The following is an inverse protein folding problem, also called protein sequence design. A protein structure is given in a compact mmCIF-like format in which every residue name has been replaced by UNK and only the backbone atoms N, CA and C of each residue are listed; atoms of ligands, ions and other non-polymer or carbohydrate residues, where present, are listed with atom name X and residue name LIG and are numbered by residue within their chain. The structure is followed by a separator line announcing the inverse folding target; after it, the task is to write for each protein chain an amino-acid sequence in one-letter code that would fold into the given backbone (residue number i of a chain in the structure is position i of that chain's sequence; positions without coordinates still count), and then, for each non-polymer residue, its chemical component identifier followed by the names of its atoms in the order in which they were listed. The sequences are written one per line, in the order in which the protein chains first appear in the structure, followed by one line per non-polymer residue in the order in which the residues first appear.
data_IF_404033078171
#
_entry.id   IF_404033078171
#
_cell.length_a   1.000
_cell.length_b   1.000
_cell.length_c   1.000
_cell.angle_alpha   90.00
_cell.angle_beta   90.00
_cell.angle_gamma   90.00
#
_symmetry.space_group_name_H-M   'P 1'
#
loop_
_entity.id
_entity.type
_entity.pdbx_description
1 polymer ?
2 polymer ?
3 non-polymer ?
4 water ?
#
loop_
_entity_poly.entity_id
_entity_poly.type
_entity_poly.pdbx_seq_one_letter_code
_entity_poly.pdbx_strand_id
2 'polyribonucleotide' 'AA' ?
#
# COMPACT_ATOMS: atom_id res chain seq x y z
N UNK A 1 18.40 3.18 12.79
CA UNK A 1 18.01 3.95 13.96
C UNK A 1 17.08 3.13 14.86
N UNK A 2 15.78 3.18 14.56
CA UNK A 2 14.80 2.30 15.18
C UNK A 2 14.70 0.96 14.46
N UNK A 3 15.81 0.50 13.89
CA UNK A 3 15.84 -0.74 13.11
C UNK A 3 15.49 -1.93 13.99
N UNK A 4 14.52 -2.74 13.55
CA UNK A 4 14.05 -3.84 14.38
C UNK A 4 13.33 -4.87 13.51
N UNK A 5 13.57 -6.14 13.80
CA UNK A 5 12.87 -7.21 13.08
C UNK A 5 11.40 -7.31 13.47
N UNK A 6 10.92 -6.48 14.40
CA UNK A 6 9.51 -6.40 14.72
C UNK A 6 8.78 -5.29 13.98
N UNK A 7 9.51 -4.41 13.29
CA UNK A 7 8.88 -3.31 12.55
C UNK A 7 8.01 -3.83 11.41
N UNK A 8 7.01 -3.04 11.02
CA UNK A 8 6.05 -3.44 10.00
C UNK A 8 6.22 -2.59 8.74
N UNK A 9 6.23 -3.24 7.57
CA UNK A 9 6.29 -2.55 6.29
C UNK A 9 4.88 -2.46 5.71
N UNK A 10 4.39 -1.24 5.59
CA UNK A 10 3.11 -0.92 4.97
C UNK A 10 3.34 -0.47 3.53
N UNK A 11 2.53 -0.97 2.60
CA UNK A 11 2.69 -0.60 1.20
C UNK A 11 1.33 -0.45 0.53
N UNK A 12 1.23 0.53 -0.36
CA UNK A 12 0.04 0.70 -1.19
C UNK A 12 0.49 0.98 -2.61
N UNK A 13 -0.19 0.35 -3.57
CA UNK A 13 0.06 0.55 -4.98
C UNK A 13 -1.18 1.13 -5.64
N UNK A 14 -0.98 1.93 -6.69
CA UNK A 14 -2.03 2.25 -7.63
C UNK A 14 -1.66 1.62 -8.96
N UNK A 15 -2.68 1.17 -9.71
CA UNK A 15 -2.46 0.41 -10.92
C UNK A 15 -3.37 0.91 -12.03
N UNK A 16 -3.07 0.48 -13.27
CA UNK A 16 -3.94 0.77 -14.40
C UNK A 16 -5.14 -0.17 -14.48
N UNK A 17 -5.25 -1.13 -13.57
CA UNK A 17 -6.41 -2.00 -13.54
C UNK A 17 -6.18 -3.11 -12.54
N UNK A 18 -7.09 -4.08 -12.54
CA UNK A 18 -7.12 -5.12 -11.51
C UNK A 18 -6.37 -6.39 -11.88
N UNK A 19 -5.80 -6.49 -13.08
CA UNK A 19 -5.24 -7.75 -13.55
C UNK A 19 -3.72 -7.62 -13.67
N UNK A 20 -2.93 -8.26 -12.81
CA UNK A 20 -1.46 -8.10 -12.89
C UNK A 20 -0.87 -8.50 -14.22
N UNK A 21 -1.51 -9.41 -14.96
CA UNK A 21 -0.96 -9.85 -16.22
C UNK A 21 -1.17 -8.84 -17.33
N UNK A 22 -2.14 -7.96 -17.17
CA UNK A 22 -2.51 -6.98 -18.18
C UNK A 22 -2.12 -5.55 -17.81
N UNK A 23 -2.12 -5.24 -16.52
CA UNK A 23 -2.06 -3.87 -16.05
C UNK A 23 -0.71 -3.61 -15.39
N UNK A 24 -0.49 -2.35 -15.01
CA UNK A 24 0.81 -1.90 -14.57
C UNK A 24 0.69 -1.11 -13.28
N UNK A 25 1.80 -1.05 -12.55
CA UNK A 25 1.87 -0.21 -11.36
C UNK A 25 2.19 1.22 -11.79
N UNK A 26 1.37 2.18 -11.34
CA UNK A 26 1.61 3.58 -11.63
C UNK A 26 1.96 4.40 -10.39
N UNK A 27 1.72 3.87 -9.19
CA UNK A 27 2.22 4.58 -8.01
C UNK A 27 2.54 3.57 -6.92
N UNK A 28 3.54 3.90 -6.11
CA UNK A 28 3.91 3.09 -4.95
C UNK A 28 4.24 4.01 -3.78
N UNK A 29 3.85 3.60 -2.57
CA UNK A 29 4.28 4.31 -1.36
C UNK A 29 4.48 3.27 -0.28
N UNK A 30 5.44 3.54 0.61
CA UNK A 30 5.70 2.67 1.73
C UNK A 30 5.80 3.51 3.01
N UNK A 31 5.44 2.88 4.13
CA UNK A 31 5.61 3.44 5.46
C UNK A 31 6.11 2.32 6.37
N UNK A 32 7.03 2.65 7.28
CA UNK A 32 7.45 1.71 8.30
C UNK A 32 6.87 2.17 9.63
N UNK A 33 6.17 1.27 10.31
CA UNK A 33 5.79 1.49 11.70
C UNK A 33 6.56 0.55 12.59
N UNK A 34 6.61 0.89 13.89
CA UNK A 34 7.07 -0.11 14.83
C UNK A 34 5.94 -1.12 15.06
N UNK A 35 6.18 -2.07 15.95
CA UNK A 35 5.21 -3.13 16.18
C UNK A 35 3.96 -2.63 16.89
N UNK A 36 4.00 -1.43 17.48
CA UNK A 36 2.85 -0.82 18.12
C UNK A 36 2.12 0.16 17.21
N UNK A 37 2.47 0.20 15.92
CA UNK A 37 1.86 0.99 14.85
C UNK A 37 2.28 2.45 14.88
N UNK A 38 3.27 2.83 15.68
CA UNK A 38 3.81 4.19 15.60
C UNK A 38 4.56 4.36 14.29
N UNK A 39 4.26 5.43 13.56
CA UNK A 39 4.89 5.65 12.26
C UNK A 39 6.31 6.13 12.49
N UNK A 40 7.29 5.35 12.02
CA UNK A 40 8.70 5.68 12.19
C UNK A 40 9.24 6.51 11.03
N UNK A 41 8.82 6.19 9.81
CA UNK A 41 9.40 6.81 8.62
C UNK A 41 8.50 6.54 7.44
N UNK A 42 8.40 7.52 6.54
CA UNK A 42 7.70 7.32 5.29
C UNK A 42 8.71 7.16 4.17
N UNK A 43 8.45 6.21 3.28
CA UNK A 43 9.36 5.89 2.22
C UNK A 43 9.09 6.71 0.98
N UNK A 44 9.77 6.34 -0.12
CA UNK A 44 9.57 7.04 -1.39
C UNK A 44 8.13 6.93 -1.86
N UNK A 45 7.57 8.07 -2.30
CA UNK A 45 6.26 8.12 -2.91
C UNK A 45 6.51 8.33 -4.40
N UNK A 46 6.32 7.29 -5.20
CA UNK A 46 6.85 7.25 -6.56
C UNK A 46 5.70 7.06 -7.55
N UNK A 47 5.52 8.04 -8.41
CA UNK A 47 4.73 7.85 -9.63
C UNK A 47 5.62 7.20 -10.66
N UNK A 48 5.22 6.03 -11.16
CA UNK A 48 6.04 5.23 -12.06
C UNK A 48 5.59 5.51 -13.49
N UNK A 49 6.56 5.89 -14.34
CA UNK A 49 6.21 6.22 -15.72
C UNK A 49 5.64 5.02 -16.45
N UNK A 50 4.59 5.25 -17.23
CA UNK A 50 4.05 4.26 -18.14
C UNK A 50 3.70 4.96 -19.45
N UNK A 51 3.90 4.31 -20.59
CA UNK A 51 3.53 4.91 -21.87
C UNK A 51 2.03 5.01 -22.03
N UNK A 52 1.60 5.83 -23.00
CA UNK A 52 0.16 6.03 -23.22
C UNK A 52 -0.53 4.71 -23.51
N UNK A 53 0.13 3.80 -24.22
CA UNK A 53 -0.52 2.53 -24.56
C UNK A 53 -0.93 1.76 -23.31
N UNK A 54 -0.17 1.91 -22.22
CA UNK A 54 -0.56 1.27 -20.97
C UNK A 54 -1.62 2.07 -20.25
N UNK A 55 -1.50 3.40 -20.23
CA UNK A 55 -2.56 4.22 -19.65
C UNK A 55 -3.87 4.01 -20.40
N UNK A 56 -3.79 3.69 -21.68
CA UNK A 56 -4.99 3.51 -22.50
C UNK A 56 -5.74 2.23 -22.20
N UNK A 57 -5.20 1.34 -21.36
CA UNK A 57 -5.95 0.19 -20.90
C UNK A 57 -6.90 0.52 -19.75
N UNK A 58 -6.82 1.73 -19.20
CA UNK A 58 -7.60 2.04 -18.00
C UNK A 58 -9.08 2.16 -18.33
N UNK A 59 -9.90 1.58 -17.46
CA UNK A 59 -11.35 1.70 -17.60
C UNK A 59 -11.78 3.07 -17.09
N UNK A 60 -13.09 3.33 -17.06
CA UNK A 60 -13.56 4.64 -16.63
C UNK A 60 -13.22 4.92 -15.19
N UNK A 61 -13.40 3.93 -14.31
CA UNK A 61 -13.07 4.15 -12.90
C UNK A 61 -11.62 4.57 -12.73
N UNK A 62 -10.70 3.82 -13.34
CA UNK A 62 -9.29 4.16 -13.22
C UNK A 62 -8.98 5.49 -13.88
N UNK A 63 -9.52 5.73 -15.07
CA UNK A 63 -9.21 6.97 -15.77
C UNK A 63 -9.68 8.17 -14.96
N UNK A 64 -10.92 8.16 -14.50
CA UNK A 64 -11.44 9.32 -13.78
C UNK A 64 -10.75 9.47 -12.43
N UNK A 65 -10.54 8.36 -11.72
CA UNK A 65 -9.91 8.40 -10.41
C UNK A 65 -8.49 8.94 -10.49
N UNK A 66 -7.67 8.34 -11.35
CA UNK A 66 -6.26 8.72 -11.41
C UNK A 66 -6.02 10.03 -12.15
N UNK A 67 -6.94 10.45 -13.01
CA UNK A 67 -6.82 11.80 -13.58
C UNK A 67 -7.17 12.85 -12.55
N UNK A 68 -8.29 12.67 -11.84
CA UNK A 68 -8.75 13.70 -10.90
C UNK A 68 -7.79 13.87 -9.72
N UNK A 69 -7.09 12.81 -9.34
CA UNK A 69 -6.14 12.89 -8.23
C UNK A 69 -4.84 13.57 -8.63
N UNK A 70 -4.62 13.79 -9.92
CA UNK A 70 -3.35 14.28 -10.41
C UNK A 70 -2.33 13.20 -10.69
N UNK A 71 -2.66 11.93 -10.43
CA UNK A 71 -1.66 10.88 -10.62
C UNK A 71 -1.30 10.69 -12.08
N UNK A 72 -2.28 10.79 -12.99
CA UNK A 72 -1.98 10.56 -14.39
C UNK A 72 -0.96 11.57 -14.89
N UNK A 73 -1.13 12.84 -14.52
CA UNK A 73 -0.16 13.84 -14.93
C UNK A 73 1.22 13.53 -14.36
N UNK A 74 1.29 13.07 -13.11
CA UNK A 74 2.57 12.73 -12.52
C UNK A 74 3.20 11.52 -13.21
N UNK A 75 2.37 10.57 -13.62
CA UNK A 75 2.87 9.40 -14.36
C UNK A 75 3.46 9.83 -15.69
N UNK A 76 2.73 10.68 -16.43
CA UNK A 76 3.22 11.12 -17.73
C UNK A 76 4.54 11.87 -17.60
N UNK A 77 4.70 12.65 -16.53
CA UNK A 77 5.91 13.44 -16.33
C UNK A 77 7.03 12.65 -15.66
N UNK A 78 6.75 11.46 -15.14
CA UNK A 78 7.72 10.75 -14.34
C UNK A 78 8.87 10.23 -15.21
N UNK A 79 10.06 10.20 -14.63
CA UNK A 79 11.23 9.61 -15.24
C UNK A 79 11.74 8.43 -14.43
N UNK A 80 10.85 7.76 -13.70
CA UNK A 80 11.20 6.66 -12.82
C UNK A 80 10.52 5.40 -13.32
N UNK A 81 11.32 4.38 -13.65
CA UNK A 81 10.84 3.07 -14.06
C UNK A 81 10.57 2.19 -12.85
N UNK A 82 9.93 1.04 -13.09
CA UNK A 82 9.68 0.09 -12.00
C UNK A 82 10.99 -0.29 -11.32
N UNK A 83 12.03 -0.59 -12.12
CA UNK A 83 13.30 -1.02 -11.54
C UNK A 83 13.89 0.06 -10.63
N UNK A 84 13.85 1.32 -11.06
CA UNK A 84 14.37 2.41 -10.23
C UNK A 84 13.52 2.58 -8.99
N UNK A 85 12.20 2.40 -9.12
CA UNK A 85 11.31 2.48 -7.97
C UNK A 85 11.61 1.37 -6.97
N UNK A 86 11.89 0.16 -7.45
CA UNK A 86 12.32 -0.91 -6.56
C UNK A 86 13.60 -0.50 -5.84
N UNK A 87 14.59 0.00 -6.59
CA UNK A 87 15.85 0.38 -5.99
C UNK A 87 15.66 1.40 -4.88
N UNK A 88 14.87 2.45 -5.15
CA UNK A 88 14.62 3.48 -4.15
C UNK A 88 13.95 2.89 -2.93
N UNK A 89 12.94 2.03 -3.15
CA UNK A 89 12.18 1.52 -2.02
C UNK A 89 13.02 0.57 -1.18
N UNK A 90 13.81 -0.29 -1.83
CA UNK A 90 14.68 -1.18 -1.07
C UNK A 90 15.72 -0.41 -0.28
N UNK A 91 16.30 0.65 -0.89
CA UNK A 91 17.30 1.42 -0.16
C UNK A 91 16.70 2.07 1.08
N UNK A 92 15.41 2.44 1.02
CA UNK A 92 14.72 2.96 2.18
C UNK A 92 14.46 1.87 3.21
N UNK A 93 13.87 0.75 2.78
CA UNK A 93 13.45 -0.29 3.73
C UNK A 93 14.64 -0.86 4.48
N UNK A 94 15.80 -0.98 3.83
CA UNK A 94 16.95 -1.59 4.48
C UNK A 94 17.43 -0.81 5.68
N UNK A 95 17.03 0.45 5.80
CA UNK A 95 17.42 1.28 6.93
C UNK A 95 16.52 1.06 8.14
N UNK A 96 15.40 0.34 7.99
CA UNK A 96 14.38 0.30 9.04
C UNK A 96 13.96 -1.11 9.44
N UNK A 97 13.96 -2.04 8.50
CA UNK A 97 13.46 -3.40 8.74
C UNK A 97 14.37 -4.40 8.04
N UNK A 98 14.78 -5.48 8.70
CA UNK A 98 15.58 -6.50 8.00
C UNK A 98 14.76 -7.26 6.96
N UNK A 99 15.49 -7.76 5.96
CA UNK A 99 14.89 -8.54 4.88
C UNK A 99 14.16 -9.78 5.41
N UNK A 100 12.96 -10.02 4.88
CA UNK A 100 12.24 -11.25 5.16
C UNK A 100 11.50 -11.32 6.47
N UNK A 101 11.40 -10.22 7.23
CA UNK A 101 10.84 -10.27 8.57
C UNK A 101 9.42 -9.73 8.66
N UNK A 102 9.09 -8.66 7.94
CA UNK A 102 7.77 -8.06 8.09
C UNK A 102 6.77 -8.69 7.14
N UNK A 103 5.60 -9.09 7.62
CA UNK A 103 4.49 -9.38 6.70
C UNK A 103 4.20 -8.16 5.85
N UNK A 104 3.53 -8.37 4.73
CA UNK A 104 3.07 -7.24 3.93
C UNK A 104 1.80 -6.67 4.56
N UNK A 105 1.77 -5.35 4.78
CA UNK A 105 0.72 -4.73 5.57
C UNK A 105 -0.07 -3.72 4.74
N UNK A 106 -1.40 -3.77 4.87
CA UNK A 106 -2.25 -2.83 4.16
C UNK A 106 -3.68 -3.30 4.16
N UNK A 107 -4.48 -2.77 3.22
CA UNK A 107 -5.88 -3.17 3.05
C UNK A 107 -6.00 -4.02 1.80
N UNK A 108 -6.55 -5.23 1.93
CA UNK A 108 -6.66 -6.19 0.82
C UNK A 108 -5.31 -6.31 0.11
N UNK A 109 -4.28 -6.44 0.94
CA UNK A 109 -2.89 -6.34 0.53
C UNK A 109 -2.46 -7.51 -0.34
N UNK A 110 -3.23 -8.60 -0.34
CA UNK A 110 -2.97 -9.66 -1.30
C UNK A 110 -3.01 -9.17 -2.75
N UNK A 111 -3.84 -8.17 -3.05
CA UNK A 111 -3.87 -7.67 -4.42
C UNK A 111 -2.57 -6.96 -4.77
N UNK A 112 -2.09 -6.09 -3.88
CA UNK A 112 -0.78 -5.46 -4.12
C UNK A 112 0.30 -6.51 -4.26
N UNK A 113 0.26 -7.56 -3.41
CA UNK A 113 1.32 -8.55 -3.50
C UNK A 113 1.33 -9.24 -4.86
N UNK A 114 0.14 -9.48 -5.44
CA UNK A 114 0.09 -10.05 -6.78
C UNK A 114 0.84 -9.18 -7.79
N UNK A 115 0.64 -7.86 -7.70
CA UNK A 115 1.36 -6.98 -8.60
C UNK A 115 2.85 -6.97 -8.29
N UNK A 116 3.23 -7.08 -7.01
CA UNK A 116 4.65 -7.16 -6.68
C UNK A 116 5.27 -8.44 -7.25
N UNK A 117 4.61 -9.59 -7.07
CA UNK A 117 5.14 -10.83 -7.62
C UNK A 117 5.41 -10.71 -9.12
N UNK A 118 4.48 -10.07 -9.84
CA UNK A 118 4.57 -10.01 -11.29
C UNK A 118 5.56 -8.95 -11.76
N UNK A 119 5.52 -7.76 -11.15
CA UNK A 119 6.23 -6.61 -11.67
C UNK A 119 7.43 -6.19 -10.84
N UNK A 120 7.50 -6.59 -9.57
CA UNK A 120 8.58 -6.18 -8.70
C UNK A 120 8.99 -7.32 -7.78
N UNK A 121 9.35 -8.50 -8.33
CA UNK A 121 9.62 -9.64 -7.44
C UNK A 121 10.76 -9.40 -6.47
N UNK A 122 11.75 -8.58 -6.83
CA UNK A 122 12.83 -8.27 -5.89
C UNK A 122 12.31 -7.56 -4.65
N UNK A 123 11.28 -6.73 -4.82
CA UNK A 123 10.65 -6.08 -3.68
C UNK A 123 9.73 -7.04 -2.93
N UNK A 124 8.95 -7.85 -3.64
CA UNK A 124 8.10 -8.84 -2.98
C UNK A 124 8.93 -9.71 -2.03
N UNK A 125 10.13 -10.10 -2.46
CA UNK A 125 10.97 -10.99 -1.69
C UNK A 125 11.43 -10.38 -0.37
N UNK A 126 11.32 -9.06 -0.22
CA UNK A 126 11.75 -8.42 1.02
C UNK A 126 10.80 -8.72 2.17
N UNK A 127 9.56 -9.08 1.88
CA UNK A 127 8.54 -9.34 2.89
C UNK A 127 8.59 -10.78 3.36
N UNK A 128 8.23 -10.98 4.63
CA UNK A 128 7.87 -12.31 5.11
C UNK A 128 6.66 -12.80 4.33
N UNK A 129 6.44 -14.13 4.30
CA UNK A 129 5.34 -14.64 3.48
C UNK A 129 3.97 -14.28 4.01
N UNK A 130 3.86 -13.87 5.26
CA UNK A 130 2.54 -13.60 5.81
C UNK A 130 2.01 -12.24 5.40
N UNK A 131 0.73 -12.03 5.70
CA UNK A 131 -0.02 -10.84 5.30
C UNK A 131 -0.66 -10.24 6.54
N UNK A 132 -0.54 -8.94 6.72
CA UNK A 132 -1.33 -8.24 7.73
C UNK A 132 -2.33 -7.39 6.96
N UNK A 133 -3.54 -7.91 6.84
CA UNK A 133 -4.59 -7.31 6.04
C UNK A 133 -5.59 -6.66 6.98
N UNK A 134 -5.59 -5.32 7.01
CA UNK A 134 -6.50 -4.62 7.92
C UNK A 134 -7.95 -4.92 7.56
N UNK A 135 -8.23 -5.22 6.28
CA UNK A 135 -9.60 -5.50 5.89
C UNK A 135 -10.09 -6.84 6.44
N UNK A 136 -9.19 -7.72 6.86
CA UNK A 136 -9.63 -8.89 7.59
C UNK A 136 -10.39 -8.47 8.84
N UNK A 137 -9.83 -7.49 9.57
CA UNK A 137 -10.48 -7.05 10.79
C UNK A 137 -11.74 -6.26 10.48
N UNK A 138 -11.71 -5.46 9.41
CA UNK A 138 -12.91 -4.76 8.97
C UNK A 138 -14.05 -5.75 8.75
N UNK A 139 -13.78 -6.86 8.06
CA UNK A 139 -14.84 -7.79 7.71
C UNK A 139 -15.33 -8.56 8.93
N UNK A 140 -14.42 -8.92 9.84
CA UNK A 140 -14.87 -9.60 11.05
C UNK A 140 -15.69 -8.66 11.93
N UNK A 141 -15.27 -7.39 12.02
CA UNK A 141 -16.04 -6.42 12.78
C UNK A 141 -17.42 -6.21 12.18
N UNK A 142 -17.52 -6.15 10.85
CA UNK A 142 -18.83 -5.96 10.25
C UNK A 142 -19.78 -7.09 10.63
N UNK A 143 -19.26 -8.30 10.80
CA UNK A 143 -20.14 -9.41 11.16
C UNK A 143 -20.39 -9.50 12.65
N UNK A 144 -19.40 -9.17 13.48
CA UNK A 144 -19.54 -9.38 14.92
C UNK A 144 -20.12 -8.18 15.65
N UNK A 145 -19.82 -6.96 15.21
CA UNK A 145 -20.40 -5.78 15.83
C UNK A 145 -20.38 -4.61 14.86
N UNK A 146 -21.24 -4.63 13.84
CA UNK A 146 -21.12 -3.63 12.75
C UNK A 146 -21.29 -2.20 13.22
N UNK A 147 -21.94 -1.95 14.35
CA UNK A 147 -22.09 -0.58 14.82
C UNK A 147 -20.75 0.09 15.07
N UNK A 148 -19.70 -0.70 15.34
CA UNK A 148 -18.37 -0.15 15.56
C UNK A 148 -17.90 0.64 14.35
N UNK A 149 -18.26 0.17 13.15
CA UNK A 149 -17.70 0.73 11.93
C UNK A 149 -18.21 2.13 11.64
N UNK A 150 -19.32 2.54 12.23
CA UNK A 150 -19.78 3.91 12.03
C UNK A 150 -18.91 4.93 12.74
N UNK A 151 -17.99 4.50 13.59
CA UNK A 151 -17.14 5.43 14.32
C UNK A 151 -15.85 5.76 13.59
N UNK A 152 -15.61 5.18 12.41
CA UNK A 152 -14.41 5.44 11.64
C UNK A 152 -14.78 5.58 10.16
N UNK A 153 -14.15 6.52 9.47
CA UNK A 153 -14.40 6.77 8.06
C UNK A 153 -13.09 7.07 7.35
N UNK A 154 -13.08 6.85 6.04
CA UNK A 154 -11.89 7.08 5.22
C UNK A 154 -12.20 8.07 4.10
N UNK A 155 -11.20 8.86 3.73
CA UNK A 155 -11.32 9.74 2.58
C UNK A 155 -11.21 8.99 1.28
N UNK A 156 -10.26 8.05 1.19
CA UNK A 156 -10.09 7.20 0.02
C UNK A 156 -9.72 7.94 -1.26
N UNK A 157 -8.61 8.68 -1.22
CA UNK A 157 -8.26 9.54 -2.35
C UNK A 157 -7.54 8.80 -3.47
N UNK A 158 -7.03 7.60 -3.20
CA UNK A 158 -6.23 6.80 -4.13
C UNK A 158 -4.93 7.51 -4.50
N UNK A 159 -4.45 8.36 -3.60
CA UNK A 159 -3.05 8.75 -3.55
C UNK A 159 -2.38 7.77 -2.59
N UNK A 160 -1.36 7.05 -3.08
CA UNK A 160 -0.89 5.86 -2.38
C UNK A 160 -0.45 6.16 -0.95
N UNK A 161 0.27 7.26 -0.72
CA UNK A 161 0.72 7.51 0.66
C UNK A 161 -0.45 7.85 1.56
N UNK A 162 -1.39 8.65 1.07
CA UNK A 162 -2.52 9.01 1.91
C UNK A 162 -3.36 7.77 2.23
N UNK A 163 -3.50 6.87 1.28
CA UNK A 163 -4.32 5.69 1.52
C UNK A 163 -3.63 4.72 2.48
N UNK A 164 -2.31 4.57 2.39
CA UNK A 164 -1.67 3.69 3.36
C UNK A 164 -1.66 4.33 4.76
N UNK A 165 -1.62 5.67 4.84
CA UNK A 165 -1.80 6.29 6.15
C UNK A 165 -3.17 6.00 6.71
N UNK A 166 -4.19 5.92 5.82
CA UNK A 166 -5.54 5.60 6.30
C UNK A 166 -5.63 4.14 6.73
N UNK A 167 -4.88 3.25 6.08
CA UNK A 167 -4.82 1.85 6.50
C UNK A 167 -4.29 1.75 7.93
N UNK A 168 -3.20 2.45 8.22
CA UNK A 168 -2.64 2.44 9.58
C UNK A 168 -3.63 3.02 10.57
N UNK A 169 -4.28 4.14 10.21
CA UNK A 169 -5.25 4.74 11.09
C UNK A 169 -6.42 3.79 11.37
N UNK A 170 -6.82 3.02 10.35
CA UNK A 170 -7.92 2.08 10.54
C UNK A 170 -7.53 1.00 11.54
N UNK A 171 -6.31 0.47 11.42
CA UNK A 171 -5.87 -0.56 12.37
C UNK A 171 -5.70 0.03 13.76
N UNK A 172 -5.20 1.27 13.86
CA UNK A 172 -5.15 1.93 15.16
C UNK A 172 -6.53 2.04 15.78
N UNK A 173 -7.54 2.37 14.95
CA UNK A 173 -8.90 2.43 15.44
C UNK A 173 -9.37 1.06 15.95
N UNK A 174 -9.08 -0.01 15.21
CA UNK A 174 -9.48 -1.35 15.63
C UNK A 174 -8.79 -1.76 16.92
N UNK A 175 -7.51 -1.40 17.08
CA UNK A 175 -6.81 -1.74 18.31
C UNK A 175 -7.57 -1.26 19.53
N UNK A 176 -8.12 -0.05 19.48
CA UNK A 176 -8.87 0.44 20.62
C UNK A 176 -10.33 -0.02 20.61
N UNK A 177 -10.91 -0.25 19.44
CA UNK A 177 -12.35 -0.48 19.35
C UNK A 177 -12.75 -1.95 19.42
N UNK A 178 -11.92 -2.88 18.93
CA UNK A 178 -12.35 -4.28 18.84
C UNK A 178 -11.34 -5.23 19.47
N UNK A 179 -10.11 -4.79 19.71
CA UNK A 179 -9.14 -5.64 20.40
C UNK A 179 -9.13 -5.33 21.90
N UNK A 180 -8.68 -6.31 22.68
CA UNK A 180 -8.45 -6.10 24.11
C UNK A 180 -7.00 -6.36 24.49
N UNK A 181 -6.11 -6.36 23.50
CA UNK A 181 -4.68 -6.50 23.72
C UNK A 181 -3.93 -5.34 23.09
#
# INVERSE_FOLDING_TARGET
MSFSDQNLIWIDLEMTGLDPEMHKIIEMATIVTDSELNILAEGPVIAIHQPESELAKMDEWCTTTHTASGLVARVRQSQVSEEEAIDQTLAFLKQWVPEGKSPICGNSIGQDRRFLYKHMPRLEAYFHYRYIDVSTIKELTRRWQPEVLKEFSKTGSHLALDDIRESIAELQFYRKAVFKI
#
